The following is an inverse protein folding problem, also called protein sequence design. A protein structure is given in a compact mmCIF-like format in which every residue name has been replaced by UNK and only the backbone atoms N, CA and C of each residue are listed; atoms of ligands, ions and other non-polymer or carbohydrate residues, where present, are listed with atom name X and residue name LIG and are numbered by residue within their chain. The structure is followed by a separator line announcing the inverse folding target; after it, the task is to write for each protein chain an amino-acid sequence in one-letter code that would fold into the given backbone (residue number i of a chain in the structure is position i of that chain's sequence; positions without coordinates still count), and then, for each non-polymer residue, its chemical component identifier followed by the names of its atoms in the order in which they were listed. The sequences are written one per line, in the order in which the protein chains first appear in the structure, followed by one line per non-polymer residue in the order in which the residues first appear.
data_IF_627365738757
#
_entry.id   IF_627365738757
#
_cell.length_a   1.000
_cell.length_b   1.000
_cell.length_c   1.000
_cell.angle_alpha   90.00
_cell.angle_beta   90.00
_cell.angle_gamma   90.00
#
_symmetry.space_group_name_H-M   'P 1'
#
loop_
_entity.id
_entity.type
_entity.pdbx_description
1 polymer ?
#
# COMPACT_ATOMS: atom_id res chain seq x y z
N UNK A 1 -10.58 11.46 -17.97
CA UNK A 1 -10.24 10.62 -18.83
C UNK A 1 -11.16 9.83 -18.36
N UNK A 2 -12.02 8.78 -19.31
CA UNK A 2 -12.13 7.43 -18.33
C UNK A 2 -11.39 6.72 -18.50
N UNK A 3 -11.14 5.74 -17.44
CA UNK A 3 -10.51 4.52 -17.19
C UNK A 3 -10.93 3.47 -18.51
N UNK A 4 -9.89 2.64 -19.20
CA UNK A 4 -10.54 1.77 -20.38
C UNK A 4 -11.04 0.45 -19.24
N UNK A 5 -12.17 -0.11 -19.55
CA UNK A 5 -11.97 -1.20 -18.89
C UNK A 5 -11.14 -2.07 -18.07
N UNK A 6 -10.36 -2.63 -19.26
CA UNK A 6 -9.14 -3.31 -18.05
C UNK A 6 -8.01 -2.85 -17.44
N UNK A 7 -8.38 -1.40 -17.20
CA UNK A 7 -7.94 -0.70 -16.41
C UNK A 7 -8.68 -0.71 -15.27
N UNK A 8 -9.48 -0.27 -15.48
CA UNK A 8 -10.76 -0.25 -13.91
C UNK A 8 -10.54 -1.82 -13.38
N UNK A 9 -10.67 -2.86 -14.16
CA UNK A 9 -10.88 -4.26 -13.48
C UNK A 9 -9.44 -4.09 -12.70
N UNK A 10 -8.18 -3.89 -13.28
CA UNK A 10 -6.56 -4.00 -12.54
C UNK A 10 -6.94 -3.29 -11.01
N UNK A 11 -7.67 -1.75 -11.43
CA UNK A 11 -7.44 -0.79 -10.15
C UNK A 11 -8.36 -1.90 -9.00
N UNK A 12 -9.54 -2.12 -9.59
CA UNK A 12 -10.13 -2.88 -8.56
C UNK A 12 -9.43 -4.04 -7.73
N UNK A 13 -8.65 -4.91 -8.73
CA UNK A 13 -8.18 -6.14 -7.67
C UNK A 13 -6.96 -5.45 -7.30
N UNK A 14 -6.04 -4.54 -7.65
CA UNK A 14 -4.95 -4.15 -6.69
C UNK A 14 -5.74 -3.42 -5.53
N UNK A 15 -7.46 -2.55 -5.75
CA UNK A 15 -7.76 -2.28 -4.29
C UNK A 15 -8.35 -3.42 -3.32
N UNK A 16 -8.99 -4.05 -3.79
CA UNK A 16 -9.32 -5.28 -3.57
C UNK A 16 -7.88 -6.15 -2.70
N UNK A 17 -6.98 -6.55 -3.31
CA UNK A 17 -5.27 -7.04 -2.66
C UNK A 17 -4.90 -5.92 -1.28
N UNK A 18 -5.06 -4.96 -1.93
CA UNK A 18 -4.58 -3.75 -0.87
C UNK A 18 -5.12 -3.86 0.74
N UNK A 19 -6.87 -3.92 0.54
CA UNK A 19 -7.50 -4.22 1.39
C UNK A 19 -6.98 -5.26 2.25
N UNK A 20 -7.08 -6.54 1.74
CA UNK A 20 -6.33 -7.75 2.65
C UNK A 20 -5.63 -7.50 2.91
N UNK A 21 -4.27 -7.17 2.47
CA UNK A 21 -2.80 -6.89 3.52
C UNK A 21 -3.34 -5.88 4.47
N UNK A 22 -3.74 -4.50 4.28
CA UNK A 22 -4.51 -3.57 5.41
C UNK A 22 -4.96 -4.39 6.43
N UNK A 23 -5.91 -5.21 6.15
CA UNK A 23 -6.68 -6.00 7.38
C UNK A 23 -5.66 -6.57 7.95
N UNK A 24 -4.77 -7.74 7.14
CA UNK A 24 -3.98 -8.27 8.13
C UNK A 24 -2.76 -7.12 9.05
N UNK A 25 -2.52 -6.56 8.22
CA UNK A 25 -1.66 -5.56 9.30
C UNK A 25 -2.29 -4.72 10.37
N UNK A 26 -3.61 -4.80 10.10
CA UNK A 26 -4.35 -4.22 11.36
C UNK A 26 -4.55 -5.13 12.57
N UNK A 27 -5.01 -6.58 12.02
CA UNK A 27 -4.48 -7.31 12.47
C UNK A 27 -3.31 -8.47 13.40
N UNK A 28 -2.41 -7.88 13.09
CA UNK A 28 -1.03 -8.20 13.57
C UNK A 28 -0.59 -6.88 14.45
N UNK A 29 -0.98 -5.52 14.23
CA UNK A 29 -1.15 -4.58 15.01
C UNK A 29 -2.22 -4.51 16.42
N UNK A 30 -3.05 -5.14 16.30
CA UNK A 30 -3.89 -5.73 17.76
C UNK A 30 -3.85 -6.45 18.23
N UNK A 31 -3.04 -7.93 17.72
CA UNK A 31 -3.01 -8.94 18.40
C UNK A 31 -1.81 -9.33 18.38
N UNK A 32 -0.65 -8.90 17.98
CA UNK A 32 0.97 -9.30 17.85
C UNK A 32 1.08 -8.63 19.22
N UNK A 33 1.47 -9.63 20.29
CA UNK A 33 2.16 -8.83 21.04
C UNK A 33 3.86 -9.53 21.49
N UNK A 34 4.27 -10.53 20.75
CA UNK A 34 5.57 -10.92 20.51
C UNK A 34 6.42 -9.62 20.17
N UNK A 35 7.58 -9.51 20.85
CA UNK A 35 8.33 -8.25 19.88
C UNK A 35 9.32 -8.65 18.79
N UNK A 36 8.52 -8.38 17.67
CA UNK A 36 8.96 -8.68 16.55
C UNK A 36 9.29 -7.26 15.34
N UNK A 37 10.45 -7.58 14.58
CA UNK A 37 10.80 -6.91 13.88
C UNK A 37 9.72 -7.14 12.34
N UNK A 38 8.70 -6.07 12.10
CA UNK A 38 7.59 -6.28 10.93
C UNK A 38 7.70 -5.32 9.79
N UNK A 39 8.26 -6.15 8.58
CA UNK A 39 8.43 -5.11 7.38
C UNK A 39 7.33 -5.89 6.84
N UNK A 40 6.49 -4.47 5.72
CA UNK A 40 5.41 -4.63 5.11
C UNK A 40 5.62 -4.28 3.64
N UNK A 41 4.98 -4.22 2.54
CA UNK A 41 5.09 -4.15 1.18
C UNK A 41 6.83 -4.38 0.87
N UNK A 42 7.29 -4.91 1.27
CA UNK A 42 9.03 -4.93 1.30
C UNK A 42 9.07 -5.75 -0.52
N UNK A 43 9.32 -4.75 -1.23
CA UNK A 43 10.11 -5.14 -3.01
C UNK A 43 11.57 -5.04 -2.56
N UNK A 44 12.22 -6.21 -3.26
CA UNK A 44 13.30 -6.69 -3.34
C UNK A 44 13.54 -6.82 -4.83
N UNK A 45 15.08 -6.74 -5.42
CA UNK A 45 15.50 -7.40 -6.76
C UNK A 45 16.29 -8.82 -6.16
N UNK A 46 16.64 -9.44 -6.76
CA UNK A 46 17.50 -10.77 -6.76
C UNK A 46 17.98 -11.57 -8.03
N UNK A 47 19.08 -11.71 -8.93
CA UNK A 47 19.35 -11.75 -9.83
C UNK A 47 18.52 -11.45 -10.81
N UNK A 48 18.09 -10.13 -11.20
CA UNK A 48 17.09 -9.47 -11.95
C UNK A 48 15.92 -9.82 -12.25
N UNK A 49 15.27 -10.54 -10.90
CA UNK A 49 14.37 -10.83 -10.37
C UNK A 49 13.44 -9.73 -9.43
N UNK A 50 12.76 -9.10 -9.99
CA UNK A 50 12.03 -8.53 -8.57
C UNK A 50 10.95 -9.45 -8.09
N UNK A 51 10.96 -9.16 -7.03
CA UNK A 51 9.77 -10.09 -6.43
C UNK A 51 9.42 -8.88 -5.08
N UNK A 52 8.06 -9.02 -4.67
CA UNK A 52 7.22 -8.23 -3.90
C UNK A 52 7.02 -9.41 -2.22
N UNK A 53 7.13 -8.73 -1.10
CA UNK A 53 6.73 -9.64 0.03
C UNK A 53 5.34 -8.89 0.98
N UNK A 54 4.38 -9.05 1.02
CA UNK A 54 3.28 -8.30 1.54
C UNK A 54 3.49 -8.17 2.73
N UNK A 55 4.43 -9.07 3.88
CA UNK A 55 4.63 -9.18 5.34
C UNK A 55 5.81 -10.14 5.02
N UNK A 56 6.69 -9.49 6.15
CA UNK A 56 8.46 -10.38 5.93
C UNK A 56 8.39 -9.64 7.96
N UNK A 57 7.91 -10.88 8.89
CA UNK A 57 8.30 -11.13 10.33
C UNK A 57 9.22 -11.56 10.91
N UNK A 58 10.73 -10.76 11.37
CA UNK A 58 11.64 -11.45 11.86
C UNK A 58 11.24 -11.62 13.45
N UNK A 59 11.73 -12.71 13.86
CA UNK A 59 11.55 -13.33 15.18
C UNK A 59 12.95 -13.45 15.61
N UNK A 60 13.22 -14.24 17.14
CA UNK A 60 14.47 -14.30 17.53
C UNK A 60 15.23 -15.53 16.63
N UNK A 61 14.84 -16.46 16.37
CA UNK A 61 15.38 -17.17 15.58
C UNK A 61 14.66 -18.15 14.09
N UNK A 62 13.94 -17.36 13.61
CA UNK A 62 13.22 -17.61 12.51
C UNK A 62 12.38 -16.48 11.78
N UNK A 63 12.50 -16.26 10.60
CA UNK A 63 11.15 -15.20 9.92
C UNK A 63 10.41 -15.55 9.54
N UNK A 64 9.03 -15.13 9.39
CA UNK A 64 7.95 -15.60 8.56
C UNK A 64 7.53 -14.73 7.46
N UNK A 65 7.74 -15.69 6.26
CA UNK A 65 7.28 -15.04 4.89
C UNK A 65 5.17 -15.11 4.43
N UNK A 66 5.26 -13.99 4.88
CA UNK A 66 3.57 -14.34 4.79
C UNK A 66 3.10 -13.42 3.42
N UNK A 67 2.53 -14.30 2.42
CA UNK A 67 1.32 -13.27 1.58
C UNK A 67 -0.14 -13.50 1.95
N UNK A 68 -0.41 -12.40 1.32
CA UNK A 68 -2.30 -12.17 1.72
C UNK A 68 -3.03 -12.62 0.80
N UNK A 69 -3.78 -13.23 0.82
CA UNK A 69 -4.70 -13.26 -0.29
C UNK A 69 -6.22 -12.30 -0.17
N UNK A 70 -6.92 -11.96 -0.60
CA UNK A 70 -8.00 -10.98 -0.21
C UNK A 70 -9.40 -11.82 -1.13
N UNK A 71 -9.45 -13.11 -2.09
CA UNK A 71 -9.98 -13.50 -2.28
C UNK A 71 -11.45 -13.78 -1.90
N UNK A 72 -13.06 -13.81 -2.47
CA UNK A 72 -13.62 -13.95 -1.78
C UNK A 72 -14.64 -15.02 -3.23
N UNK A 73 -15.44 -16.15 -2.38
CA UNK A 73 -16.13 -17.00 -3.20
C UNK A 73 -15.72 -18.46 -3.36
N UNK A 74 -16.18 -19.04 -4.49
CA UNK A 74 -15.84 -20.26 -4.48
C UNK A 74 -14.37 -21.21 -5.05
N UNK A 75 -13.62 -21.52 -4.85
CA UNK A 75 -11.98 -21.92 -5.98
C UNK A 75 -12.10 -23.48 -5.35
N UNK A 76 -11.08 -24.09 -6.09
CA UNK A 76 -11.14 -25.89 -5.92
C UNK A 76 -9.84 -25.84 -6.26
N UNK A 77 -9.06 -26.51 -6.18
CA UNK A 77 -7.64 -26.99 -6.00
C UNK A 77 -7.48 -28.28 -6.42
N UNK A 78 -7.11 -28.65 -8.01
CA UNK A 78 -6.99 -29.65 -8.12
C UNK A 78 -5.28 -30.09 -8.66
N UNK A 79 -4.68 -30.70 -7.55
CA UNK A 79 -3.32 -30.67 -7.71
C UNK A 79 -2.39 -29.15 -7.62
N UNK A 80 -1.55 -28.57 -8.54
CA UNK A 80 -1.06 -27.38 -8.73
C UNK A 80 -2.04 -26.28 -9.52
N UNK A 81 -3.03 -26.81 -10.16
CA UNK A 81 -4.13 -25.81 -10.78
C UNK A 81 -5.64 -25.58 -9.57
N UNK A 82 -5.57 -24.51 -9.86
CA UNK A 82 -6.32 -23.48 -9.05
C UNK A 82 -7.92 -22.97 -10.20
N UNK A 83 -9.10 -23.21 -10.10
CA UNK A 83 -10.27 -23.27 -10.62
C UNK A 83 -11.03 -22.33 -9.46
N UNK A 84 -11.50 -21.21 -9.87
CA UNK A 84 -12.55 -19.97 -9.25
C UNK A 84 -14.16 -20.03 -10.21
N UNK A 85 -14.65 -21.05 -9.39
CA UNK A 85 -16.29 -21.25 -9.86
C UNK A 85 -16.56 -20.19 -10.60
N UNK A 86 -16.64 -19.45 -9.46
CA UNK A 86 -17.26 -17.81 -9.71
C UNK A 86 -16.97 -17.08 -10.81
N UNK A 87 -15.80 -16.88 -11.26
CA UNK A 87 -15.25 -16.45 -12.76
C UNK A 87 -15.30 -17.89 -13.85
N UNK A 88 -15.30 -18.89 -13.40
CA UNK A 88 -15.46 -19.95 -14.51
C UNK A 88 -13.80 -20.26 -14.96
N UNK A 89 -13.19 -19.79 -14.56
CA UNK A 89 -11.38 -20.09 -14.95
C UNK A 89 -10.77 -20.67 -13.92
N UNK A 90 -9.68 -20.69 -14.56
CA UNK A 90 -8.61 -21.00 -13.90
C UNK A 90 -7.93 -19.92 -13.74
N UNK A 91 -6.88 -20.16 -12.46
CA UNK A 91 -6.24 -18.50 -11.63
C UNK A 91 -4.83 -19.10 -11.72
N UNK A 92 -3.83 -18.28 -11.28
CA UNK A 92 -2.70 -18.38 -10.95
C UNK A 92 -2.45 -19.26 -9.77
N UNK A 93 -1.95 -19.99 -9.31
CA UNK A 93 -1.79 -20.77 -7.72
C UNK A 93 -0.91 -20.00 -7.13
N UNK A 94 -1.82 -19.32 -5.94
CA UNK A 94 -1.23 -18.28 -5.17
C UNK A 94 0.26 -19.12 -3.87
N UNK A 95 0.40 -20.74 -4.14
CA UNK A 95 0.86 -21.03 -3.71
C UNK A 95 2.46 -21.34 -4.30
N UNK A 96 2.32 -21.44 -5.70
CA UNK A 96 3.60 -21.08 -6.71
C UNK A 96 4.25 -19.48 -6.23
N UNK A 97 3.24 -18.45 -6.43
CA UNK A 97 3.68 -17.51 -6.18
C UNK A 97 4.56 -17.04 -5.03
N UNK A 98 3.87 -17.47 -3.75
CA UNK A 98 4.62 -17.67 -2.43
C UNK A 98 6.18 -18.49 -2.32
N UNK A 99 5.70 -19.71 -3.11
CA UNK A 99 7.14 -20.57 -2.69
C UNK A 99 8.41 -20.54 -3.89
N UNK A 100 7.87 -18.89 -4.98
CA UNK A 100 8.92 -18.36 -5.88
C UNK A 100 9.20 -16.86 -4.69
N UNK A 101 8.42 -16.58 -4.38
CA UNK A 101 8.71 -15.43 -3.38
C UNK A 101 9.98 -15.67 -2.37
N UNK A 102 9.61 -17.24 -1.78
CA UNK A 102 10.27 -17.67 -0.81
C UNK A 102 11.49 -18.06 -1.14
N UNK A 103 12.04 -18.56 -2.54
CA UNK A 103 13.02 -18.88 -3.26
C UNK A 103 13.99 -17.74 -2.98
N UNK A 104 13.34 -17.12 -3.66
CA UNK A 104 14.53 -15.46 -4.18
C UNK A 104 14.32 -14.65 -2.54
N UNK A 105 13.87 -14.42 -1.84
CA UNK A 105 14.25 -14.63 -0.62
C UNK A 105 15.34 -15.22 0.35
N UNK A 106 15.44 -16.83 0.63
CA UNK A 106 16.40 -17.65 0.78
C UNK A 106 17.58 -17.24 0.09
N UNK A 107 17.18 -16.92 -1.05
CA UNK A 107 18.72 -16.37 -2.04
C UNK A 107 19.10 -15.38 -1.25
N UNK A 108 18.54 -14.41 -1.32
CA UNK A 108 18.87 -12.99 -0.67
C UNK A 108 19.53 -13.12 0.49
N UNK A 109 18.55 -13.43 1.72
CA UNK A 109 19.34 -13.90 2.48
C UNK A 109 21.09 -14.79 2.66
N UNK A 110 21.17 -15.52 2.28
CA UNK A 110 22.04 -16.43 1.57
C UNK A 110 23.28 -15.64 1.21
N UNK A 111 23.11 -14.56 0.42
CA UNK A 111 24.21 -13.83 0.09
C UNK A 111 24.04 -12.62 0.79
N UNK A 112 23.77 -12.12 1.52
CA UNK A 112 23.74 -11.26 2.95
C UNK A 112 24.11 -11.85 3.83
N UNK A 113 24.80 -12.97 3.86
CA UNK A 113 25.12 -13.73 5.12
C UNK A 113 24.26 -14.18 6.23
N UNK A 114 22.66 -13.65 6.03
CA UNK A 114 21.73 -13.70 6.76
C UNK A 114 21.78 -15.46 7.23
N UNK A 115 21.77 -16.03 9.09
CA UNK A 115 20.95 -17.24 9.06
C UNK A 115 20.17 -17.21 9.44
N UNK A 116 19.02 -16.47 9.04
CA UNK A 116 17.32 -17.18 9.66
C UNK A 116 16.90 -17.46 9.25
N UNK A 117 16.26 -18.93 9.23
CA UNK A 117 15.37 -19.81 8.78
C UNK A 117 14.05 -18.69 8.28
N UNK A 118 13.44 -19.10 6.61
CA UNK A 118 12.25 -19.04 6.66
C UNK A 118 10.53 -19.90 6.82
N UNK A 119 9.97 -19.36 6.92
CA UNK A 119 8.82 -20.31 7.56
C UNK A 119 7.68 -18.75 6.70
N UNK A 120 6.71 -20.11 5.30
CA UNK A 120 6.31 -18.75 4.41
C UNK A 120 4.92 -19.43 4.94
N UNK A 121 3.54 -18.81 5.04
CA UNK A 121 2.60 -19.01 4.76
C UNK A 121 1.79 -18.40 3.66
N UNK A 122 0.53 -19.04 3.31
CA UNK A 122 -0.29 -18.06 2.40
C UNK A 122 -1.10 -17.88 3.02
N UNK A 123 -2.22 -16.70 3.25
CA UNK A 123 -3.29 -16.06 4.19
C UNK A 123 -4.47 -15.80 3.18
N UNK A 124 -5.84 -16.38 3.47
CA UNK A 124 -6.82 -16.22 3.11
C UNK A 124 -7.55 -15.14 3.94
N UNK A 125 -7.72 -13.76 3.64
CA UNK A 125 -7.85 -12.95 5.33
C UNK A 125 -9.22 -12.95 5.14
N UNK A 126 -10.20 -13.48 3.98
CA UNK A 126 -11.53 -12.85 3.57
C UNK A 126 -12.14 -13.99 4.13
N UNK A 127 -13.53 -14.09 4.72
CA UNK A 127 -14.09 -14.89 5.88
C UNK A 127 -15.10 -15.70 4.60
N UNK A 128 -15.09 -15.23 3.49
CA UNK A 128 -16.05 -15.51 2.23
C UNK A 128 -15.28 -16.63 1.27
N UNK A 129 -14.36 -16.67 1.17
CA UNK A 129 -13.13 -17.76 0.58
C UNK A 129 -13.30 -18.88 1.02
N UNK A 130 -13.74 -20.01 0.20
CA UNK A 130 -13.77 -21.27 0.22
C UNK A 130 -13.11 -21.92 -0.49
N UNK A 131 -12.17 -22.63 -0.56
CA UNK A 131 -11.24 -23.64 -1.34
C UNK A 131 -11.47 -25.10 -0.76
N UNK A 132 -11.80 -25.70 -1.97
CA UNK A 132 -12.44 -27.31 -2.12
C UNK A 132 -10.90 -28.11 -2.32
N UNK A 133 -11.03 -29.07 -1.88
CA UNK A 133 -10.15 -30.40 -1.94
C UNK A 133 -8.27 -30.13 -1.69
N UNK A 134 -8.52 -28.67 -0.55
CA UNK A 134 -7.24 -28.35 -0.23
C UNK A 134 -6.18 -29.33 0.73
N UNK A 135 -5.49 -29.67 0.50
CA UNK A 135 -4.36 -30.35 1.30
C UNK A 135 -3.94 -29.93 2.85
N UNK A 136 -4.27 -31.41 3.58
CA UNK A 136 -3.73 -30.91 4.74
C UNK A 136 -2.29 -30.20 5.48
N UNK A 137 -1.78 -30.45 4.47
CA UNK A 137 -0.29 -30.24 4.71
C UNK A 137 0.37 -28.84 4.00
N UNK A 138 -0.34 -28.53 3.38
CA UNK A 138 -0.17 -27.18 2.63
C UNK A 138 -0.19 -25.55 3.79
N UNK A 139 1.01 -24.44 3.68
CA UNK A 139 1.15 -23.68 4.53
C UNK A 139 -0.17 -22.25 3.97
N UNK A 140 -1.24 -22.74 4.28
CA UNK A 140 -2.37 -21.88 4.28
C UNK A 140 -2.70 -22.17 5.39
N UNK A 141 -3.37 -20.65 5.49
CA UNK A 141 -4.13 -20.21 6.93
C UNK A 141 -5.34 -19.06 6.65
N UNK A 142 -6.43 -20.15 6.62
CA UNK A 142 -7.91 -19.33 6.31
C UNK A 142 -8.11 -18.62 7.35
N UNK A 143 -9.65 -17.73 6.77
CA UNK A 143 -9.41 -16.42 7.71
C UNK A 143 -10.55 -17.37 8.93
N UNK A 144 -11.34 -17.93 9.56
CA UNK A 144 -11.42 -19.28 10.55
C UNK A 144 -9.98 -19.33 11.41
N UNK A 145 -8.47 -19.36 10.98
CA UNK A 145 -7.64 -19.86 11.65
C UNK A 145 -6.62 -18.75 11.78
N UNK A 146 -6.55 -17.73 11.66
CA UNK A 146 -6.24 -16.58 12.24
C UNK A 146 -5.91 -16.18 13.66
N UNK A 147 -7.32 -16.23 13.66
CA UNK A 147 -6.66 -16.63 15.88
C UNK A 147 -5.48 -17.20 16.01
N UNK A 148 -5.79 -18.61 15.84
CA UNK A 148 -4.76 -19.82 16.05
C UNK A 148 -3.01 -19.56 15.55
N UNK A 149 -3.41 -18.90 14.37
CA UNK A 149 -2.29 -18.12 13.71
C UNK A 149 -1.55 -17.23 14.69
N UNK A 150 -1.93 -15.81 15.09
CA UNK A 150 -1.50 -14.80 15.77
C UNK A 150 -1.15 -15.67 17.22
N UNK A 151 -1.46 -17.01 17.49
CA UNK A 151 -1.31 -17.33 18.82
C UNK A 151 -0.21 -18.43 18.57
N UNK A 152 -0.16 -18.55 18.10
CA UNK A 152 1.55 -19.33 17.22
C UNK A 152 2.65 -18.38 17.38
N UNK A 153 2.36 -17.40 16.30
CA UNK A 153 3.45 -16.25 16.92
C UNK A 153 3.36 -15.68 17.76
N UNK A 154 2.61 -15.51 18.43
CA UNK A 154 2.97 -14.57 20.23
C UNK A 154 3.38 -15.95 20.82
N UNK A 155 4.02 -17.04 20.95
CA UNK A 155 4.34 -18.24 21.61
C UNK A 155 5.60 -18.84 20.72
N UNK A 156 6.54 -17.64 19.56
CA UNK A 156 7.44 -17.87 19.12
C UNK A 156 8.46 -17.20 19.99
N UNK A 157 9.82 -17.61 20.10
CA UNK A 157 10.68 -16.92 20.91
C UNK A 157 11.00 -15.42 20.15
N UNK A 158 10.99 -14.28 20.86
CA UNK A 158 11.01 -12.99 20.15
C UNK A 158 11.88 -12.11 20.61
N UNK A 159 13.05 -12.41 21.52
CA UNK A 159 13.84 -11.76 21.98
C UNK A 159 14.70 -10.57 20.68
N UNK A 160 14.58 -9.65 20.23
CA UNK A 160 15.42 -8.88 19.30
C UNK A 160 16.48 -8.56 19.23
N UNK A 161 17.81 -8.81 18.92
CA UNK A 161 19.26 -8.30 19.22
C UNK A 161 19.45 -7.36 18.13
N UNK A 162 20.77 -6.80 18.30
CA UNK A 162 21.12 -5.30 17.32
C UNK A 162 21.85 -6.43 16.00
N UNK A 163 21.77 -7.49 16.05
CA UNK A 163 22.22 -8.19 14.47
C UNK A 163 20.42 -8.52 13.89
N UNK A 164 19.01 -8.14 14.26
CA UNK A 164 17.70 -8.30 13.81
C UNK A 164 17.82 -7.04 13.20
N UNK A 165 18.21 -5.60 13.82
CA UNK A 165 18.35 -4.10 13.66
C UNK A 165 18.85 -4.23 12.02
N UNK A 166 20.33 -4.44 12.04
CA UNK A 166 21.04 -4.33 11.05
C UNK A 166 20.44 -5.62 9.75
N UNK A 167 19.64 -6.70 10.05
CA UNK A 167 18.96 -7.34 8.87
C UNK A 167 17.86 -6.52 8.59
N UNK A 168 16.71 -5.34 9.17
CA UNK A 168 15.86 -4.74 9.09
C UNK A 168 16.65 -3.78 8.09
N UNK A 169 17.30 -3.18 8.50
CA UNK A 169 18.20 -1.38 7.54
C UNK A 169 18.34 -2.29 6.56
N UNK A 170 19.17 -3.48 6.39
CA UNK A 170 19.56 -3.87 5.01
C UNK A 170 18.55 -4.29 4.30
N UNK A 171 17.68 -4.66 4.76
CA UNK A 171 16.54 -4.86 3.87
C UNK A 171 15.77 -4.26 3.13
N UNK A 172 15.51 -2.71 4.27
CA UNK A 172 15.00 -1.64 4.07
C UNK A 172 15.49 -0.52 2.85
N UNK A 173 17.14 -0.78 3.07
CA UNK A 173 18.14 -0.21 1.95
C UNK A 173 17.76 -0.63 0.94
N UNK A 174 17.77 -1.80 0.48
CA UNK A 174 17.34 -2.74 -0.61
C UNK A 174 16.22 -2.85 -1.48
N UNK A 175 15.36 -1.64 -0.48
CA UNK A 175 13.95 -1.74 -1.50
C UNK A 175 14.03 -1.04 -2.38
N UNK A 176 12.81 -1.30 -3.09
CA UNK A 176 12.74 -0.81 -4.69
C UNK A 176 11.37 0.22 -4.67
N UNK A 177 11.04 1.13 -4.67
CA UNK A 177 9.91 2.17 -4.26
C UNK A 177 8.79 1.90 -5.60
N UNK A 178 10.13 2.04 -6.80
CA UNK A 178 9.15 1.70 -8.15
C UNK A 178 9.42 0.86 -8.68
N UNK A 179 8.51 -0.33 -8.80
CA UNK A 179 8.73 -1.37 -9.91
C UNK A 179 9.03 -0.83 -11.86
N UNK A 180 10.04 -1.70 -11.78
CA UNK A 180 10.55 -1.90 -13.49
C UNK A 180 9.84 -1.98 -14.22
N UNK A 181 8.59 -3.01 -13.67
CA UNK A 181 7.33 -3.91 -14.43
C UNK A 181 5.69 -3.25 -13.87
N UNK A 182 6.31 -1.99 -13.50
CA UNK A 182 4.87 -1.56 -13.43
C UNK A 182 4.02 -0.51 -14.65
N UNK A 183 2.95 -0.95 -14.74
CA UNK A 183 1.85 -0.35 -16.05
C UNK A 183 1.32 0.31 -15.09
N UNK A 184 1.77 1.61 -15.77
CA UNK A 184 0.45 2.79 -15.38
C UNK A 184 0.10 2.72 -16.79
N UNK A 185 -1.78 3.26 -16.19
CA UNK A 185 -2.29 3.82 -17.84
C UNK A 185 -1.49 4.59 -18.35
N UNK A 186 -1.73 4.85 -19.41
CA UNK A 186 -0.77 6.38 -20.18
C UNK A 186 -2.23 7.20 -20.15
N UNK A 187 -1.48 8.54 -19.85
CA UNK A 187 -2.17 9.91 -19.79
C UNK A 187 -1.25 10.74 -19.38
N UNK A 188 -1.85 11.92 -20.07
CA UNK A 188 -1.03 13.49 -19.66
C UNK A 188 -1.85 14.48 -19.20
N UNK A 189 -1.13 15.49 -18.92
CA UNK A 189 -1.93 16.70 -18.41
C UNK A 189 -3.00 16.88 -18.69
N UNK A 190 -3.03 17.30 -19.96
CA UNK A 190 -3.89 18.06 -20.44
C UNK A 190 -4.97 17.54 -20.31
N UNK A 191 -5.03 15.76 -20.25
CA UNK A 191 -6.49 15.05 -20.59
C UNK A 191 -7.01 14.66 -19.15
N UNK A 192 -6.28 15.39 -18.09
CA UNK A 192 -6.87 15.07 -17.06
C UNK A 192 -7.85 16.09 -16.63
N UNK A 193 -8.81 15.55 -16.02
CA UNK A 193 -9.73 16.57 -15.30
C UNK A 193 -9.05 17.56 -14.32
N UNK A 194 -8.98 19.01 -14.39
CA UNK A 194 -8.69 19.82 -13.23
C UNK A 194 -9.49 20.13 -12.06
N UNK A 195 -9.42 20.18 -11.18
CA UNK A 195 -10.27 20.67 -9.99
C UNK A 195 -10.10 19.68 -8.95
N UNK A 196 -10.46 20.26 -7.74
CA UNK A 196 -10.19 19.58 -6.54
C UNK A 196 -11.41 18.27 -6.57
N UNK A 197 -11.34 17.10 -6.18
CA UNK A 197 -11.80 15.95 -6.16
C UNK A 197 -12.20 15.60 -4.80
N UNK A 198 -13.39 15.05 -4.82
CA UNK A 198 -13.67 14.04 -3.41
C UNK A 198 -12.83 13.10 -3.13
N UNK A 199 -12.22 12.95 -2.34
CA UNK A 199 -11.70 11.78 -1.49
C UNK A 199 -12.44 10.27 -1.43
N UNK A 200 -13.70 10.81 -1.46
CA UNK A 200 -14.76 9.45 -1.15
C UNK A 200 -15.57 9.28 -2.32
N UNK A 201 -15.79 10.31 -3.48
CA UNK A 201 -16.69 9.38 -4.07
C UNK A 201 -16.23 10.15 -5.58
N UNK A 202 -14.70 10.80 -5.96
CA UNK A 202 -14.65 11.10 -7.00
C UNK A 202 -15.18 12.26 -7.56
N UNK A 203 -16.25 13.41 -6.90
CA UNK A 203 -17.07 14.00 -7.22
C UNK A 203 -16.15 15.11 -7.12
N UNK A 204 -17.20 16.25 -7.99
CA UNK A 204 -16.09 17.37 -7.98
C UNK A 204 -16.37 18.26 -6.09
N UNK A 205 -15.30 18.81 -6.05
CA UNK A 205 -15.22 19.70 -4.71
C UNK A 205 -15.93 20.97 -4.68
N UNK A 206 -16.44 21.98 -4.17
CA UNK A 206 -16.93 23.49 -4.83
C UNK A 206 -16.93 24.04 -3.14
N UNK A 207 -16.16 25.54 -3.20
CA UNK A 207 -16.32 26.31 -2.06
C UNK A 207 -17.45 26.46 -1.30
N UNK A 208 -17.73 26.07 -0.10
CA UNK A 208 -19.02 26.17 0.95
C UNK A 208 -19.08 27.63 1.19
N UNK A 209 -17.93 27.67 2.12
CA UNK A 209 -17.60 28.95 2.73
C UNK A 209 -15.93 29.77 2.53
N UNK A 210 -15.35 30.00 3.58
CA UNK A 210 -14.08 30.65 3.43
C UNK A 210 -12.78 29.88 3.82
N UNK A 211 -13.94 28.30 4.59
CA UNK A 211 -12.68 27.39 5.33
C UNK A 211 -13.11 26.31 4.39
N UNK A 212 -14.60 26.13 4.08
CA UNK A 212 -14.62 24.64 3.86
C UNK A 212 -15.04 24.19 2.46
N UNK A 213 -14.70 23.27 1.69
CA UNK A 213 -15.57 22.94 0.45
C UNK A 213 -16.39 21.14 0.77
N UNK A 214 -17.39 21.45 0.02
CA UNK A 214 -18.50 20.13 -0.52
C UNK A 214 -18.29 19.68 -1.40
N UNK A 215 -18.68 18.15 -1.35
CA UNK A 215 -18.81 17.18 -2.57
C UNK A 215 -20.08 17.57 -3.37
N UNK A 216 -19.89 17.87 -4.81
CA UNK A 216 -21.39 17.79 -4.87
C UNK A 216 -22.36 16.79 -5.47
N UNK A 217 -21.65 15.38 -5.50
CA UNK A 217 -22.36 14.34 -5.55
C UNK A 217 -22.94 13.76 -4.09
N UNK A 218 -21.80 13.53 -3.16
CA UNK A 218 -22.10 12.68 -2.12
C UNK A 218 -22.13 13.53 -0.42
N UNK A 219 -21.82 14.88 -0.89
CA UNK A 219 -22.03 15.83 -0.30
C UNK A 219 -21.03 16.00 1.32
N UNK A 220 -20.15 15.04 1.00
CA UNK A 220 -19.18 14.95 1.83
C UNK A 220 -18.35 16.52 2.17
N UNK A 221 -18.13 17.28 3.20
CA UNK A 221 -17.55 18.82 3.81
C UNK A 221 -15.92 18.27 4.11
N UNK A 222 -15.16 19.34 3.41
CA UNK A 222 -13.56 19.15 3.80
C UNK A 222 -13.20 20.04 4.21
N UNK A 223 -11.84 20.82 4.88
CA UNK A 223 -11.48 21.85 5.24
C UNK A 223 -10.93 22.30 3.68
N UNK A 224 -10.92 23.46 2.98
CA UNK A 224 -10.23 23.92 1.84
C UNK A 224 -8.43 23.41 2.08
N UNK A 225 -7.85 23.93 3.41
CA UNK A 225 -6.38 23.26 3.37
C UNK A 225 -5.97 21.70 3.33
N UNK A 226 -7.12 20.82 3.92
CA UNK A 226 -6.85 19.46 3.29
C UNK A 226 -7.33 19.19 1.75
N UNK A 227 -8.13 20.14 1.50
CA UNK A 227 -9.14 19.51 0.31
C UNK A 227 -7.61 19.85 -0.63
N UNK A 228 -6.54 21.06 -0.65
CA UNK A 228 -5.32 21.47 -1.19
C UNK A 228 -4.72 20.65 -1.32
N UNK A 229 -4.12 20.18 0.23
CA UNK A 229 -3.47 19.16 0.83
C UNK A 229 -3.16 18.02 -0.17
N UNK A 230 -4.32 17.39 -0.13
CA UNK A 230 -4.70 16.05 -1.22
C UNK A 230 -4.55 16.24 -2.46
N UNK A 231 -4.87 17.90 -2.99
CA UNK A 231 -4.76 17.87 -4.77
C UNK A 231 -3.37 18.02 -5.01
N UNK A 232 -2.26 18.59 -3.78
CA UNK A 232 -0.96 18.71 -4.35
C UNK A 232 -0.25 17.06 -3.97
N UNK A 233 -0.52 16.19 -3.23
CA UNK A 233 -0.31 14.98 -3.16
C UNK A 233 -0.61 14.12 -4.63
N UNK A 234 -2.07 14.63 -4.89
CA UNK A 234 -2.33 13.55 -6.20
C UNK A 234 -1.54 14.53 -7.62
N UNK A 235 -1.48 15.56 -7.61
CA UNK A 235 -0.35 16.01 -8.74
C UNK A 235 0.96 14.94 -8.74
N UNK A 236 1.57 15.47 -7.10
CA UNK A 236 2.88 14.82 -7.44
C UNK A 236 3.01 13.45 -7.30
N UNK A 237 1.84 13.03 -7.14
CA UNK A 237 2.20 11.13 -7.26
C UNK A 237 1.79 11.22 -8.73
N UNK A 238 0.61 11.65 -9.39
CA UNK A 238 0.22 11.87 -11.17
C UNK A 238 1.89 12.21 -12.30
N UNK A 239 2.48 13.46 -11.74
CA UNK A 239 3.46 13.83 -12.40
C UNK A 239 4.84 14.18 -11.43
N UNK A 240 5.66 12.63 -10.82
CA UNK A 240 6.78 13.11 -9.94
C UNK A 240 7.61 13.81 -10.79
N UNK A 241 8.27 14.22 -11.98
CA UNK A 241 8.73 15.14 -12.67
C UNK A 241 8.74 16.14 -12.55
N UNK A 242 7.13 16.77 -12.53
CA UNK A 242 6.46 18.14 -12.10
C UNK A 242 7.08 18.92 -11.01
N UNK A 243 7.84 19.87 -11.05
CA UNK A 243 7.54 21.03 -9.86
C UNK A 243 6.49 21.30 -9.64
N UNK A 244 5.84 20.88 -8.04
CA UNK A 244 5.04 21.97 -7.65
C UNK A 244 5.23 22.94 -7.33
N UNK A 245 4.83 23.64 -8.18
CA UNK A 245 4.86 25.61 -8.32
C UNK A 245 3.36 26.27 -7.66
N UNK A 246 3.36 27.36 -7.19
CA UNK A 246 2.20 27.83 -7.11
C UNK A 246 1.20 27.82 -8.35
N UNK A 247 1.90 27.82 -9.34
CA UNK A 247 1.17 28.02 -10.64
C UNK A 247 0.51 27.04 -10.89
N UNK A 248 1.44 25.38 -11.07
CA UNK A 248 1.27 24.42 -11.39
C UNK A 248 -0.38 23.59 -10.30
N UNK A 249 -0.40 23.85 -9.11
CA UNK A 249 -1.01 23.87 -8.08
C UNK A 249 -2.32 24.50 -8.26
N UNK A 250 -2.16 25.92 -8.74
CA UNK A 250 -3.55 27.08 -8.90
C UNK A 250 -4.32 26.22 -10.11
N UNK A 251 -3.47 25.84 -11.27
CA UNK A 251 -3.77 25.07 -12.68
C UNK A 251 -4.82 23.64 -11.97
N UNK A 252 -3.99 22.80 -11.36
CA UNK A 252 -4.19 21.82 -10.73
C UNK A 252 -5.54 21.49 -10.59
N UNK A 253 -6.07 22.42 -9.28
CA UNK A 253 -7.13 22.55 -8.33
C UNK A 253 -8.03 23.19 -9.01
N UNK A 254 -8.00 24.08 -10.28
CA UNK A 254 -8.92 24.63 -11.08
C UNK A 254 -9.57 25.62 -10.51
N UNK A 255 -10.68 26.43 -10.87
CA UNK A 255 -11.49 27.74 -10.39
C UNK A 255 -12.20 27.23 -9.60
N UNK A 256 -12.25 28.43 -8.11
CA UNK A 256 -12.60 29.16 -7.11
C UNK A 256 -11.96 28.89 -5.95
N UNK A 257 -10.70 28.80 -6.26
CA UNK A 257 -9.89 29.14 -5.31
C UNK A 257 -8.72 30.31 -5.74
N UNK A 258 -8.72 30.84 -4.49
CA UNK A 258 -7.26 32.04 -4.65
C UNK A 258 -5.94 31.22 -4.49
N UNK A 259 -5.12 32.30 -5.54
CA UNK A 259 -3.31 31.62 -5.63
C UNK A 259 -3.30 31.79 -3.85
N UNK A 260 -3.57 33.22 -2.91
CA UNK A 260 -3.29 33.50 -2.03
C UNK A 260 -3.65 32.00 -0.82
N UNK A 261 -4.80 31.49 -0.72
CA UNK A 261 -5.10 30.25 -0.14
C UNK A 261 -3.94 28.94 -0.21
N UNK A 262 -4.10 28.96 -1.63
CA UNK A 262 -2.77 27.42 -2.54
C UNK A 262 -1.64 28.10 -1.24
N UNK A 263 -0.56 29.69 -2.22
CA UNK A 263 0.42 30.09 -1.42
C UNK A 263 0.46 29.41 0.02
N UNK A 264 -0.39 30.11 0.75
CA UNK A 264 -0.44 29.57 2.09
C UNK A 264 -0.31 28.07 2.84
N UNK A 265 -1.08 27.46 2.24
CA UNK A 265 -1.39 25.86 2.34
C UNK A 265 0.27 25.24 1.95
N UNK A 266 0.58 25.42 0.51
CA UNK A 266 2.17 25.34 0.02
C UNK A 266 3.24 25.47 1.60
N UNK A 267 3.39 26.86 1.57
CA UNK A 267 4.15 27.70 2.80
C UNK A 267 3.96 26.94 3.47
N UNK A 268 2.98 26.80 4.86
CA UNK A 268 2.64 25.92 5.95
C UNK A 268 3.28 24.90 6.29
N UNK A 269 3.16 23.80 4.96
CA UNK A 269 3.00 22.49 5.06
C UNK A 269 3.77 21.90 4.17
N UNK A 270 4.75 22.56 3.36
CA UNK A 270 6.21 21.94 2.55
C UNK A 270 7.46 22.37 2.48
N UNK A 271 8.61 22.22 2.13
CA UNK A 271 9.43 23.12 2.15
C UNK A 271 9.52 23.67 1.36
N UNK A 272 9.93 24.96 1.36
CA UNK A 272 9.93 25.70 0.19
C UNK A 272 11.66 25.81 -0.76
N UNK A 273 11.85 25.60 -1.89
CA UNK A 273 13.52 25.27 -2.45
C UNK A 273 13.51 26.66 -3.44
N UNK A 274 14.22 26.78 -4.24
CA UNK A 274 14.90 27.37 -4.96
C UNK A 274 14.66 29.29 -5.07
N UNK A 275 15.21 30.13 -5.52
CA UNK A 275 15.14 31.84 -5.56
C UNK A 275 13.44 31.99 -5.83
N UNK A 276 13.95 33.25 -5.91
CA UNK A 276 12.31 34.37 -6.65
C UNK A 276 11.22 34.42 -7.04
N UNK A 277 12.29 33.83 -8.53
CA UNK A 277 11.06 33.76 -9.85
C UNK A 277 11.69 31.88 -10.45
N UNK A 278 12.65 31.41 -9.70
CA UNK A 278 12.16 29.78 -9.27
C UNK A 278 11.49 28.69 -8.42
N UNK A 279 10.81 29.20 -7.61
CA UNK A 279 10.01 29.08 -6.31
C UNK A 279 9.39 27.53 -6.43
N UNK A 280 10.12 26.24 -5.85
CA UNK A 280 9.08 25.19 -5.60
C UNK A 280 9.05 24.77 -4.34
N UNK A 281 7.61 23.57 -4.51
CA UNK A 281 7.72 23.17 -2.95
C UNK A 281 7.82 21.86 -3.11
N UNK A 282 8.16 20.91 -1.78
CA UNK A 282 8.69 19.26 -1.76
C UNK A 282 8.16 19.09 -0.28
N UNK A 283 7.79 18.06 0.02
CA UNK A 283 7.13 17.43 1.00
C UNK A 283 8.15 17.33 1.87
N UNK A 284 8.01 17.78 3.15
CA UNK A 284 8.95 17.18 4.06
C UNK A 284 8.95 15.73 4.32
N UNK A 285 10.11 14.87 4.81
CA UNK A 285 10.48 13.56 4.69
C UNK A 285 9.15 13.06 5.31
N UNK A 286 9.21 13.52 7.10
CA UNK A 286 7.93 12.93 8.04
C UNK A 286 6.82 13.34 7.59
N UNK A 287 6.27 13.84 6.42
CA UNK A 287 5.37 13.98 6.33
C UNK A 287 4.01 13.12 5.25
N UNK A 288 5.10 12.72 4.47
CA UNK A 288 4.62 11.42 3.60
C UNK A 288 4.05 10.57 4.10
N UNK A 289 4.88 9.82 5.41
CA UNK A 289 4.58 8.62 5.71
C UNK A 289 2.99 8.68 6.74
N UNK A 290 3.16 10.11 7.34
CA UNK A 290 1.85 10.64 8.25
C UNK A 290 0.52 11.28 7.42
N UNK A 291 1.00 11.59 5.92
CA UNK A 291 -0.44 11.95 5.00
C UNK A 291 -0.89 10.31 4.55
N UNK A 292 -0.45 9.43 4.26
CA UNK A 292 -0.71 8.38 3.82
C UNK A 292 -1.13 7.88 4.78
N UNK A 293 -0.85 7.70 6.29
CA UNK A 293 -1.84 6.89 7.37
C UNK A 293 -2.52 7.80 7.67
N UNK A 294 -2.99 8.97 7.43
CA UNK A 294 -4.03 9.89 7.89
C UNK A 294 -4.96 9.55 6.52
N UNK A 295 -4.85 9.42 5.75
CA UNK A 295 -5.24 9.29 4.26
C UNK A 295 -5.99 8.24 4.53
N UNK A 296 -5.86 7.17 4.81
CA UNK A 296 -5.96 5.42 5.09
C UNK A 296 -7.14 5.83 6.02
N UNK A 297 -6.63 6.33 6.78
CA UNK A 297 -7.65 6.36 8.34
C UNK A 297 -8.96 6.92 8.30
N UNK A 298 -8.91 7.81 7.32
CA UNK A 298 -9.98 8.34 6.97
C UNK A 298 -11.00 7.41 5.70
N UNK A 299 -10.17 6.75 5.03
CA UNK A 299 -10.54 6.20 3.91
C UNK A 299 -11.42 4.56 4.60
N UNK A 300 -10.39 4.18 5.53
CA UNK A 300 -10.52 2.54 6.40
C UNK A 300 -12.60 3.07 6.75
N UNK A 301 -12.99 4.32 7.37
CA UNK A 301 -14.40 4.61 7.13
C UNK A 301 -15.32 4.14 6.39
N UNK A 302 -14.59 4.65 5.19
CA UNK A 302 -16.13 4.04 4.01
C UNK A 302 -14.90 3.78 2.39
N UNK A 303 -14.94 2.52 2.30
CA UNK A 303 -14.70 1.35 1.39
C UNK A 303 -14.25 1.67 0.00
N UNK A 304 -13.13 2.54 0.28
CA UNK A 304 -11.90 2.43 -1.08
C UNK A 304 -10.61 2.50 -0.94
N UNK A 305 -9.65 1.84 -0.86
CA UNK A 305 -8.20 2.01 -0.53
C UNK A 305 -7.54 2.71 -1.65
N UNK A 306 -6.59 3.97 -1.78
CA UNK A 306 -5.71 3.75 -2.74
C UNK A 306 -4.53 4.55 -1.61
N UNK A 307 -3.03 3.74 -2.58
CA UNK A 307 -1.89 3.75 -1.88
C UNK A 307 -1.26 3.22 -1.06
N UNK A 308 -0.15 2.57 -1.14
CA UNK A 308 0.52 1.58 -0.78
C UNK A 308 1.37 2.50 0.58
N UNK A 309 1.83 1.88 1.60
CA UNK A 309 3.03 1.89 2.67
C UNK A 309 4.60 1.23 2.21
N UNK A 310 5.36 2.50 2.94
CA UNK A 310 6.90 2.05 3.48
C UNK A 310 6.75 2.60 4.87
N UNK A 311 7.09 1.89 5.90
CA UNK A 311 7.71 1.43 6.96
C UNK A 311 7.33 2.39 7.83
N UNK A 312 6.47 2.00 9.50
CA UNK A 312 6.52 2.66 10.59
C UNK A 312 7.92 2.07 11.01
N UNK A 313 8.70 3.16 11.60
CA UNK A 313 10.26 3.08 12.42
C UNK A 313 8.61 3.38 13.74
N UNK A 314 9.37 2.10 14.93
CA UNK A 314 8.44 2.17 15.88
C UNK A 314 9.58 3.41 16.35
N UNK A 315 9.31 3.90 17.57
CA UNK A 315 9.33 4.51 18.30
C UNK A 315 9.82 3.75 19.48
N UNK A 316 10.89 4.09 20.00
CA UNK A 316 11.62 3.05 21.39
C UNK A 316 11.36 2.13 22.17
#
# INVERSE_FOLDING_TARGET
MKLRAKDRSRLENLSKGFEGELKFYYLLKEYLSSNSINLFDLRLERNGSEFQIDSLLLFQQKSYLIEVKNFDGDFVQNDDQWYSVNLKRDIQNPLQQMQRCELLLKDTFHHLGIQLPIESFLIFINPEFILYNSPRKQPIVFAGQLHRFITMLNNTPSTMTRHHREIKEELVRRHIDTSSRERLPEYNYEQLRKGIMCGNCGGVMRAMNLVAMKCESCKKEESKDSAILRSVYEFHVLFPNRKITLNSIYEWCGEGLSKKIIRRVLAENMERKGGSRSTYYMFKEQHITTFILKQNRMRSNNKRPLLRFSYEMGND
#
